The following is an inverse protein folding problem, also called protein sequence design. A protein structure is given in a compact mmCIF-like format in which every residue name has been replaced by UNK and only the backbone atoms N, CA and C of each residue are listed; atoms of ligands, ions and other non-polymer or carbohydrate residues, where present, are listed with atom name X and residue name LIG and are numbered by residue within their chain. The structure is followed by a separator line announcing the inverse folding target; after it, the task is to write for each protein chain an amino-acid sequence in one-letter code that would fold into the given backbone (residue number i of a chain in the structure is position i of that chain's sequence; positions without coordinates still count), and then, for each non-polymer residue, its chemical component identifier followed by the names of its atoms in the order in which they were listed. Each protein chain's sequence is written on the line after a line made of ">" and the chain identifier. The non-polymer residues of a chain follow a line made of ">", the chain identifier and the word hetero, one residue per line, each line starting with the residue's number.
data_IF_231047729655
#
_entry.id   IF_231047729655
#
_cell.length_a   1.000
_cell.length_b   1.000
_cell.length_c   1.000
_cell.angle_alpha   90.00
_cell.angle_beta   90.00
_cell.angle_gamma   90.00
#
_symmetry.space_group_name_H-M   'P 1'
#
loop_
_entity.id
_entity.type
_entity.pdbx_description
1 polymer ?
#
# COMPACT_ATOMS: atom_id res chain seq x y z
N UNK A 1 -14.51 16.17 13.64
CA UNK A 1 -13.32 16.02 14.66
C UNK A 1 -13.59 14.17 14.97
N UNK A 2 -12.98 13.63 14.43
CA UNK A 2 -12.56 12.21 14.81
C UNK A 2 -11.56 11.91 15.57
N UNK A 3 -12.57 11.32 17.17
CA UNK A 3 -11.17 11.80 18.29
C UNK A 3 -10.20 10.59 17.67
N UNK A 4 -8.98 10.85 17.87
CA UNK A 4 -8.10 10.07 17.81
C UNK A 4 -8.06 8.86 19.16
N UNK A 5 -7.91 7.74 18.55
CA UNK A 5 -7.58 6.67 19.47
C UNK A 5 -6.69 5.31 19.69
N UNK A 6 -6.24 5.04 20.64
CA UNK A 6 -5.31 4.51 21.28
C UNK A 6 -5.77 3.09 21.76
N UNK A 7 -5.63 2.25 21.23
CA UNK A 7 -5.84 0.69 22.37
C UNK A 7 -4.55 -0.24 21.74
N UNK A 8 -4.62 -1.32 23.19
CA UNK A 8 -3.72 -2.35 23.05
C UNK A 8 -4.65 -3.62 22.85
N UNK A 9 -3.79 -4.43 22.01
CA UNK A 9 -4.53 -5.74 21.23
C UNK A 9 -3.74 -6.93 21.92
N UNK A 10 -4.65 -7.78 21.65
CA UNK A 10 -3.99 -8.93 22.15
C UNK A 10 -2.67 -9.38 20.92
N UNK A 11 -1.80 -10.01 21.53
CA UNK A 11 -0.55 -10.34 20.96
C UNK A 11 0.75 -9.16 21.03
N UNK A 12 0.46 -8.37 22.25
CA UNK A 12 0.78 -7.26 22.18
C UNK A 12 1.22 -6.26 21.30
N UNK A 13 0.06 -5.71 20.16
CA UNK A 13 -0.57 -4.96 19.20
C UNK A 13 -0.45 -3.88 19.57
N UNK A 14 -0.11 -2.75 19.09
CA UNK A 14 -0.60 -1.48 19.19
C UNK A 14 -1.64 -0.88 18.27
N UNK A 15 -2.78 -0.44 18.35
CA UNK A 15 -3.89 0.25 17.29
C UNK A 15 -3.69 1.86 17.96
N UNK A 16 -3.79 2.10 16.46
CA UNK A 16 -3.72 3.87 16.61
C UNK A 16 -4.62 3.88 15.15
N UNK A 17 -5.79 4.69 15.58
CA UNK A 17 -6.56 5.11 14.68
C UNK A 17 -7.23 6.73 14.58
N UNK A 18 -7.24 7.94 13.73
CA UNK A 18 -7.43 9.37 13.49
C UNK A 18 -8.16 9.02 12.19
N UNK A 19 -9.53 9.33 11.72
CA UNK A 19 -9.94 9.79 10.79
C UNK A 19 -9.93 8.65 9.66
N UNK A 20 -9.62 8.01 8.73
CA UNK A 20 -9.77 6.96 7.65
C UNK A 20 -8.26 6.29 7.94
N UNK A 21 -7.38 6.44 9.19
CA UNK A 21 -6.20 5.57 8.89
C UNK A 21 -5.96 4.75 10.24
N UNK A 22 -5.79 3.84 10.07
CA UNK A 22 -6.15 2.64 10.65
C UNK A 22 -4.58 1.55 11.21
N UNK A 23 -3.98 2.09 12.01
CA UNK A 23 -3.03 1.74 12.43
C UNK A 23 -2.78 0.40 13.05
N UNK A 24 -2.45 -0.76 12.88
CA UNK A 24 -1.95 -1.92 13.53
C UNK A 24 -0.36 -2.33 13.86
N UNK A 25 -0.12 -2.08 14.97
CA UNK A 25 1.81 -1.87 15.03
C UNK A 25 1.98 -3.07 15.87
N UNK A 26 3.28 -4.05 15.69
CA UNK A 26 4.25 -4.56 16.80
C UNK A 26 5.52 -4.49 16.35
N UNK A 27 5.71 -4.33 17.67
CA UNK A 27 7.64 -4.27 17.90
C UNK A 27 7.92 -5.50 18.73
N UNK A 28 9.20 -6.02 18.47
CA UNK A 28 9.91 -7.22 18.98
C UNK A 28 11.22 -6.45 19.24
N UNK A 29 11.48 -7.03 20.42
CA UNK A 29 12.55 -6.92 21.51
C UNK A 29 12.31 -6.38 22.56
N UNK A 30 13.73 -5.97 23.78
CA UNK A 30 13.27 -6.03 24.92
C UNK A 30 12.24 -5.36 25.24
N UNK A 31 11.71 -5.62 26.73
CA UNK A 31 9.81 -4.89 27.13
C UNK A 31 10.63 -3.12 27.03
N UNK A 32 11.62 -2.68 27.33
CA UNK A 32 11.78 -1.03 27.11
C UNK A 32 12.33 -0.77 26.00
N UNK A 33 12.55 -1.53 24.99
CA UNK A 33 12.79 -1.01 23.47
C UNK A 33 11.15 -1.03 22.65
N UNK A 34 10.33 -2.10 23.23
CA UNK A 34 8.84 -2.17 22.69
C UNK A 34 8.07 -0.45 23.47
N UNK A 35 8.25 -0.34 24.65
CA UNK A 35 7.91 0.83 25.10
C UNK A 35 7.54 1.95 24.14
N UNK A 36 9.41 2.33 24.51
CA UNK A 36 9.67 3.34 23.49
C UNK A 36 9.15 3.51 22.03
N UNK A 37 9.52 2.47 21.24
CA UNK A 37 8.82 2.07 19.80
C UNK A 37 7.60 2.56 20.01
N UNK A 38 6.19 2.09 21.10
CA UNK A 38 5.15 2.13 20.89
C UNK A 38 4.52 3.65 21.55
N UNK A 39 5.44 4.19 22.34
CA UNK A 39 5.32 5.80 22.62
C UNK A 39 5.95 6.83 21.25
N UNK A 40 6.94 6.43 20.13
CA UNK A 40 7.57 7.12 19.61
C UNK A 40 6.33 6.95 18.23
N UNK A 41 5.70 5.96 18.53
CA UNK A 41 4.58 5.66 17.19
C UNK A 41 3.06 6.62 17.56
N UNK A 42 2.62 6.55 18.70
CA UNK A 42 1.71 7.46 19.00
C UNK A 42 1.92 9.31 19.33
N UNK A 43 3.41 9.47 19.31
CA UNK A 43 4.01 10.43 19.31
C UNK A 43 3.69 11.17 17.15
N UNK A 44 4.40 10.30 16.78
CA UNK A 44 4.58 10.52 15.50
C UNK A 44 3.27 10.73 14.63
N UNK A 45 1.84 10.06 14.81
CA UNK A 45 0.98 9.65 14.84
C UNK A 45 0.17 10.95 14.90
N UNK A 46 -0.01 11.29 16.39
CA UNK A 46 -0.64 12.52 16.87
C UNK A 46 -0.46 14.00 15.68
N UNK A 47 -1.40 14.55 15.02
CA UNK A 47 -1.23 15.83 14.50
C UNK A 47 -1.16 15.62 13.00
N UNK A 48 -0.77 14.37 12.84
CA UNK A 48 -0.18 13.53 11.10
C UNK A 48 -0.68 14.29 10.41
N UNK A 49 -2.64 13.77 10.59
CA UNK A 49 -3.22 13.36 9.63
C UNK A 49 -3.98 15.45 9.04
N UNK A 50 -3.69 16.15 10.26
CA UNK A 50 -4.04 17.68 10.27
C UNK A 50 -2.54 17.76 9.52
N UNK A 51 -1.71 17.69 9.71
CA UNK A 51 -0.52 17.89 9.03
C UNK A 51 -1.09 17.58 7.20
N UNK A 52 -0.92 16.77 6.65
CA UNK A 52 -1.15 16.44 5.70
C UNK A 52 -2.75 16.91 5.25
N UNK A 53 -3.77 16.64 5.27
CA UNK A 53 -4.84 17.49 5.50
C UNK A 53 -4.60 19.36 4.92
N UNK A 54 -3.41 19.89 5.86
CA UNK A 54 -2.82 21.50 5.33
C UNK A 54 -2.28 20.97 3.93
N UNK A 55 -2.19 20.64 3.56
CA UNK A 55 -1.05 20.13 2.01
C UNK A 55 -1.82 19.62 1.02
N UNK A 56 -3.50 19.23 1.53
CA UNK A 56 -4.07 18.13 0.48
C UNK A 56 -4.01 19.07 -1.01
N UNK A 57 -4.79 20.30 -0.98
CA UNK A 57 -4.94 20.59 -2.57
C UNK A 57 -3.54 20.22 -3.03
N UNK A 58 -2.32 20.39 -2.96
CA UNK A 58 -1.03 20.00 -3.85
C UNK A 58 -0.88 18.45 -3.88
N UNK A 59 -1.31 17.83 -2.61
CA UNK A 59 -1.28 16.34 -2.59
C UNK A 59 -2.39 15.25 -3.70
N UNK A 60 -3.93 16.48 -3.86
CA UNK A 60 -4.16 16.06 -5.08
C UNK A 60 -4.11 16.42 -6.35
N UNK A 61 -3.04 17.12 -6.67
CA UNK A 61 -2.61 17.52 -7.76
C UNK A 61 -2.14 15.88 -8.66
N UNK A 62 -1.89 15.71 -9.78
CA UNK A 62 -1.50 15.53 -10.83
C UNK A 62 0.08 15.53 -10.91
N UNK A 63 1.33 14.42 -10.36
CA UNK A 63 2.69 14.94 -10.45
C UNK A 63 2.96 15.11 -12.30
N UNK A 64 3.53 15.87 -12.74
CA UNK A 64 4.04 16.67 -13.88
C UNK A 64 5.54 16.46 -13.44
N UNK A 65 6.78 16.78 -14.86
CA UNK A 65 8.13 16.85 -14.28
C UNK A 65 8.31 17.70 -13.46
N UNK A 66 7.80 18.90 -12.81
CA UNK A 66 7.78 19.99 -11.47
C UNK A 66 7.47 19.13 -10.48
N UNK A 67 7.91 19.03 -9.64
CA UNK A 67 7.64 18.48 -8.27
C UNK A 67 6.87 19.27 -7.55
N UNK A 68 5.42 19.09 -6.78
CA UNK A 68 4.86 19.60 -6.16
C UNK A 68 5.69 20.14 -4.57
N UNK A 69 5.67 21.92 -4.48
CA UNK A 69 6.46 22.75 -3.31
C UNK A 69 5.68 21.97 -1.78
N UNK A 70 5.99 20.41 -1.55
CA UNK A 70 5.34 20.23 -0.43
C UNK A 70 6.69 20.52 0.64
N UNK A 71 5.72 21.01 1.86
CA UNK A 71 7.15 20.93 3.49
C UNK A 71 7.21 20.24 4.38
N UNK A 72 5.41 19.06 4.46
CA UNK A 72 5.21 18.08 5.50
C UNK A 72 6.25 16.94 5.01
N UNK A 73 7.28 16.39 5.51
CA UNK A 73 8.12 15.76 5.60
C UNK A 73 7.37 14.03 4.87
N UNK A 74 6.16 13.41 5.72
CA UNK A 74 5.67 12.64 4.87
C UNK A 74 4.34 12.98 3.48
N UNK A 75 4.32 14.14 3.13
CA UNK A 75 3.81 14.84 2.38
C UNK A 75 4.99 14.57 0.95
N UNK A 76 6.44 15.07 1.24
CA UNK A 76 7.35 15.07 0.91
C UNK A 76 7.42 13.69 0.16
N UNK A 77 7.25 12.69 1.59
CA UNK A 77 7.60 10.72 1.23
C UNK A 77 6.48 10.48 -0.16
N UNK A 78 5.18 10.84 -0.21
CA UNK A 78 4.48 10.50 -0.57
C UNK A 78 4.68 10.94 -2.10
N UNK A 79 4.94 12.29 -2.40
CA UNK A 79 5.00 13.34 -3.41
C UNK A 79 6.69 12.03 -4.13
N UNK A 80 7.68 11.98 -3.52
CA UNK A 80 8.53 10.96 -3.86
C UNK A 80 8.33 9.75 -4.21
N UNK A 81 7.47 9.14 -3.54
CA UNK A 81 7.39 7.80 -4.00
C UNK A 81 6.11 7.79 -5.03
N UNK A 82 5.22 8.28 -5.57
CA UNK A 82 4.88 8.53 -6.70
C UNK A 82 5.44 9.00 -7.79
N UNK A 83 6.62 10.09 -7.68
CA UNK A 83 7.36 10.65 -8.92
C UNK A 83 7.81 9.81 -9.97
N UNK A 84 8.58 8.68 -9.63
CA UNK A 84 8.82 8.05 -10.66
C UNK A 84 7.55 7.01 -11.92
N UNK A 85 6.26 7.31 -11.47
CA UNK A 85 5.22 6.66 -12.13
C UNK A 85 4.27 8.10 -12.21
N UNK A 86 5.33 9.09 -12.78
CA UNK A 86 4.46 10.54 -12.91
C UNK A 86 4.13 10.69 -14.93
N UNK A 87 4.74 9.11 -15.41
CA UNK A 87 4.14 9.20 -16.75
C UNK A 87 2.91 8.05 -16.98
N UNK A 88 2.07 8.01 -15.95
CA UNK A 88 1.01 7.63 -15.51
C UNK A 88 0.66 9.00 -14.86
N UNK A 89 -0.88 8.67 -14.98
CA UNK A 89 -1.80 9.48 -13.65
C UNK A 89 -1.38 8.83 -12.64
N UNK A 90 -1.00 9.73 -11.38
CA UNK A 90 -0.89 9.21 -10.15
C UNK A 90 -0.98 10.70 -9.39
N UNK A 91 -1.19 11.11 -8.14
CA UNK A 91 -1.10 12.01 -7.36
C UNK A 91 -0.32 11.63 -6.21
N UNK A 92 0.27 12.13 -5.27
CA UNK A 92 0.30 11.71 -4.17
C UNK A 92 -0.41 10.93 -3.10
N UNK A 93 -1.41 11.22 -2.98
CA UNK A 93 -2.39 10.43 -2.79
C UNK A 93 -2.36 9.02 -2.77
N UNK A 94 -2.11 8.46 -3.95
CA UNK A 94 -1.71 7.05 -4.12
C UNK A 94 -0.58 6.53 -3.24
N UNK A 95 0.01 7.01 -2.09
CA UNK A 95 1.11 6.47 -1.50
C UNK A 95 0.47 7.16 -0.33
N UNK A 96 -0.39 7.18 0.53
CA UNK A 96 -0.81 7.82 1.73
C UNK A 96 -0.69 6.92 2.75
N UNK A 97 -1.20 5.84 2.48
CA UNK A 97 -1.16 4.81 3.64
C UNK A 97 -0.19 4.22 3.88
N UNK A 98 0.81 3.76 2.59
CA UNK A 98 2.60 3.62 2.96
C UNK A 98 3.37 4.74 3.53
N UNK A 99 3.37 5.95 2.97
CA UNK A 99 3.89 7.20 3.43
C UNK A 99 3.54 7.37 5.13
N UNK A 100 2.38 7.37 5.94
CA UNK A 100 2.03 7.03 6.94
C UNK A 100 2.51 6.33 8.01
N UNK A 101 2.46 4.38 6.94
CA UNK A 101 3.09 3.61 7.86
C UNK A 101 5.07 3.75 7.65
N UNK A 102 5.48 4.61 7.12
CA UNK A 102 6.96 4.36 6.90
C UNK A 102 7.00 6.05 7.94
N UNK A 103 6.44 6.58 8.00
CA UNK A 103 6.50 7.80 8.84
C UNK A 103 6.93 7.59 10.52
N UNK A 104 5.48 6.57 10.89
CA UNK A 104 5.77 5.79 11.85
C UNK A 104 6.51 4.87 12.30
N UNK A 105 6.86 4.13 11.38
CA UNK A 105 8.06 3.31 11.78
C UNK A 105 9.36 3.55 11.79
N UNK A 106 9.64 4.80 11.03
CA UNK A 106 10.70 5.48 11.29
C UNK A 106 10.85 5.76 12.38
N UNK A 107 9.91 7.03 12.82
CA UNK A 107 9.84 6.99 14.49
C UNK A 107 10.27 6.29 15.41
N UNK A 108 9.82 4.33 15.28
CA UNK A 108 9.96 3.79 16.28
C UNK A 108 11.19 3.73 16.40
N UNK A 109 11.53 3.30 14.95
CA UNK A 109 13.14 2.73 14.96
C UNK A 109 14.27 3.29 15.63
N UNK A 110 14.21 5.06 15.51
CA UNK A 110 14.77 5.77 15.67
C UNK A 110 14.31 6.11 17.61
N UNK A 111 13.40 5.74 18.04
CA UNK A 111 13.10 5.83 19.16
C UNK A 111 13.74 4.58 20.07
N UNK A 112 13.91 3.76 19.50
CA UNK A 112 14.28 2.64 19.83
C UNK A 112 15.53 1.64 19.13
N UNK A 113 16.47 2.14 19.21
CA UNK A 113 17.91 1.66 18.33
C UNK A 113 17.84 0.16 18.64
N UNK A 114 17.89 -1.17 17.94
CA UNK A 114 18.14 -2.68 17.61
C UNK A 114 16.71 -3.05 18.31
N UNK A 115 15.93 -2.79 17.51
CA UNK A 115 14.27 -3.58 17.72
C UNK A 115 14.71 -4.72 16.85
N UNK A 116 14.56 -5.97 17.12
CA UNK A 116 14.56 -7.04 16.66
C UNK A 116 13.70 -7.05 14.93
N UNK A 117 12.87 -6.67 15.30
CA UNK A 117 11.92 -6.41 14.15
C UNK A 117 10.57 -5.63 14.38
N UNK A 118 9.90 -4.79 13.64
CA UNK A 118 8.83 -3.98 13.99
C UNK A 118 7.83 -4.07 12.88
N UNK A 119 6.56 -3.64 12.35
CA UNK A 119 5.93 -3.58 11.21
C UNK A 119 4.77 -2.23 12.11
N UNK A 120 4.46 -1.64 10.42
CA UNK A 120 2.90 -1.12 10.92
C UNK A 120 1.99 -0.99 9.62
N UNK A 121 1.17 -1.53 9.97
CA UNK A 121 -0.09 -1.99 8.62
C UNK A 121 -1.04 -0.48 8.93
N UNK A 122 -1.13 0.02 7.76
CA UNK A 122 -2.41 0.95 7.46
C UNK A 122 -3.11 0.62 6.31
N UNK A 123 -4.33 -0.36 7.29
CA UNK A 123 -5.17 -0.84 6.21
C UNK A 123 -4.76 -1.74 5.02
N UNK A 124 -3.64 -2.28 4.91
CA UNK A 124 -3.19 -3.17 3.85
C UNK A 124 -1.79 -2.92 4.04
N UNK A 125 -0.95 -1.60 3.75
CA UNK A 125 0.07 -0.65 3.23
C UNK A 125 0.80 -1.09 4.69
N UNK A 126 2.21 -1.72 4.54
CA UNK A 126 3.00 -2.31 5.68
C UNK A 126 4.07 -1.82 5.83
N UNK A 127 4.56 -0.70 6.94
CA UNK A 127 6.29 -0.70 6.57
C UNK A 127 6.88 -1.99 7.36
N UNK A 128 7.86 -2.44 7.44
CA UNK A 128 8.56 -3.07 8.04
C UNK A 128 9.46 -2.94 8.50
N UNK A 129 10.06 -3.48 9.68
CA UNK A 129 12.09 -3.31 9.87
C UNK A 129 12.26 -4.85 10.03
N UNK A 130 13.34 -5.06 9.82
CA UNK A 130 13.49 -6.41 10.11
C UNK A 130 15.81 -6.16 10.38
N UNK A 131 16.11 -6.69 11.76
CA UNK A 131 17.20 -6.90 12.24
C UNK A 131 17.44 -8.17 12.09
N UNK A 132 19.36 -8.09 11.98
CA UNK A 132 19.80 -9.77 11.95
C UNK A 132 19.06 -11.25 11.30
N UNK A 133 18.63 -12.23 11.98
CA UNK A 133 18.26 -13.14 11.55
C UNK A 133 17.01 -13.17 11.43
N UNK A 134 16.32 -11.97 11.70
CA UNK A 134 14.92 -12.11 11.84
C UNK A 134 13.75 -12.21 10.64
N UNK A 135 12.87 -12.82 10.49
CA UNK A 135 11.67 -12.80 9.63
C UNK A 135 10.70 -12.60 9.71
N UNK A 136 9.75 -12.42 9.02
CA UNK A 136 8.29 -11.66 9.02
C UNK A 136 7.59 -12.65 7.85
N UNK A 137 6.48 -13.76 8.63
CA UNK A 137 5.47 -14.06 7.90
C UNK A 137 4.27 -12.88 7.26
N UNK A 138 4.11 -12.60 6.03
CA UNK A 138 2.81 -11.77 5.59
C UNK A 138 1.98 -12.52 4.77
N UNK A 139 0.79 -12.52 5.23
CA UNK A 139 -0.10 -13.23 4.84
C UNK A 139 -0.59 -12.42 3.57
N UNK A 140 -1.01 -13.52 2.27
CA UNK A 140 -1.42 -12.49 1.48
C UNK A 140 -2.91 -13.23 0.75
N UNK A 141 -4.32 -12.68 0.67
CA UNK A 141 -5.44 -12.10 0.34
C UNK A 141 -5.97 -12.38 -0.94
N UNK A 142 -6.18 -13.42 -1.76
CA UNK A 142 -6.71 -13.30 -3.40
C UNK A 142 -7.65 -12.05 -3.46
N UNK A 143 -8.58 -11.67 -2.78
CA UNK A 143 -9.43 -10.78 -2.52
C UNK A 143 -9.70 -10.27 -1.14
N UNK A 144 -9.46 -8.26 -1.71
CA UNK A 144 -10.18 -7.42 -0.57
C UNK A 144 -11.45 -7.68 0.33
N UNK A 145 -12.24 -8.47 -0.17
CA UNK A 145 -13.43 -9.26 0.17
C UNK A 145 -13.38 -10.35 1.29
N UNK A 146 -12.79 -11.47 1.02
CA UNK A 146 -11.55 -12.62 1.83
C UNK A 146 -11.07 -12.13 2.96
N UNK A 147 -11.14 -11.87 4.09
CA UNK A 147 -10.37 -11.59 5.17
C UNK A 147 -9.23 -13.18 5.51
N UNK A 148 -9.09 -13.81 4.70
CA UNK A 148 -8.59 -15.01 5.15
C UNK A 148 -7.20 -14.93 3.77
N UNK A 149 -6.05 -15.13 4.36
CA UNK A 149 -4.72 -15.19 3.93
C UNK A 149 -4.94 -16.61 3.27
N UNK A 150 -4.40 -16.89 1.92
CA UNK A 150 -4.48 -17.92 1.58
C UNK A 150 -3.15 -18.50 1.41
N UNK A 151 -1.96 -17.60 1.56
CA UNK A 151 -0.67 -17.97 1.16
C UNK A 151 -0.17 -16.92 2.43
N UNK A 152 1.51 -17.28 2.69
CA UNK A 152 1.96 -16.06 3.59
C UNK A 152 3.27 -16.06 2.46
N UNK A 153 3.98 -14.97 2.47
CA UNK A 153 5.16 -14.48 1.90
C UNK A 153 5.89 -13.98 3.29
N UNK A 154 7.39 -14.99 2.77
CA UNK A 154 8.09 -14.76 4.23
C UNK A 154 9.36 -13.94 3.97
N UNK A 155 9.68 -12.71 4.40
CA UNK A 155 10.77 -11.59 4.80
C UNK A 155 11.31 -11.95 5.31
N UNK A 156 12.85 -12.14 4.79
CA UNK A 156 13.71 -12.24 6.18
C UNK A 156 14.85 -10.55 5.83
N UNK A 157 15.65 -10.32 6.94
CA UNK A 157 16.53 -9.31 7.13
C UNK A 157 17.23 -8.54 5.78
N UNK A 158 17.64 -10.12 4.61
CA UNK A 158 18.85 -10.14 3.30
C UNK A 158 18.31 -9.36 2.20
N UNK A 159 16.58 -9.59 2.15
CA UNK A 159 15.80 -8.80 1.32
C UNK A 159 15.64 -7.69 1.51
N UNK A 160 15.95 -6.85 0.11
CA UNK A 160 15.50 -5.50 0.11
C UNK A 160 14.33 -4.75 0.73
N UNK A 161 13.29 -5.67 0.55
CA UNK A 161 12.11 -5.43 0.85
C UNK A 161 11.67 -4.98 2.08
N UNK A 162 11.54 -3.53 2.12
CA UNK A 162 10.45 -3.01 3.72
C UNK A 162 9.32 -2.47 3.59
N UNK A 163 8.25 -2.15 2.35
CA UNK A 163 7.06 -2.39 1.86
C UNK A 163 6.51 -3.20 1.30
N UNK A 164 5.21 -3.34 2.00
CA UNK A 164 3.84 -4.41 0.96
C UNK A 164 3.19 -3.41 0.96
N UNK A 165 2.13 -3.37 -0.25
CA UNK A 165 1.03 -2.89 -0.02
C UNK A 165 0.19 -3.40 -1.45
N UNK A 166 -1.01 -3.27 -1.04
CA UNK A 166 -2.45 -4.01 -1.87
C UNK A 166 -3.76 -3.07 -2.24
N UNK A 167 -3.13 -3.25 -3.77
CA UNK A 167 -4.46 -2.49 -4.21
C UNK A 167 -5.43 -3.07 -4.97
N UNK A 168 -6.53 -2.68 -5.30
CA UNK A 168 -7.85 -3.60 -6.42
C UNK A 168 -9.11 -2.80 -5.86
N UNK A 169 -9.93 -3.15 -7.07
CA UNK A 169 -10.87 -2.37 -7.28
C UNK A 169 -12.15 -2.25 -6.49
N UNK A 170 -12.29 -3.77 -5.47
CA UNK A 170 -13.14 -3.44 -4.11
C UNK A 170 -12.08 -3.15 -3.40
N UNK A 171 -11.36 -2.48 -2.78
CA UNK A 171 -10.47 -1.81 -1.89
C UNK A 171 -11.19 -0.43 -1.06
N UNK A 172 -10.34 0.34 -0.50
CA UNK A 172 -10.81 1.27 -0.11
C UNK A 172 -11.07 2.84 -0.89
N UNK A 173 -10.18 2.26 -1.85
CA UNK A 173 -9.88 3.94 -2.61
C UNK A 173 -10.22 3.14 -4.30
N UNK A 174 -10.98 3.93 -4.65
CA UNK A 174 -11.07 3.69 -6.46
C UNK A 174 -9.83 3.78 -7.42
N UNK A 175 -10.20 2.29 -8.31
CA UNK A 175 -9.35 1.78 -9.20
C UNK A 175 -9.80 2.28 -10.92
N UNK A 176 -8.95 2.59 -11.44
CA UNK A 176 -9.47 2.55 -12.64
C UNK A 176 -9.75 1.02 -13.49
N UNK A 177 -8.67 0.18 -12.95
CA UNK A 177 -8.51 -1.15 -13.27
C UNK A 177 -9.78 -2.02 -12.70
N UNK A 178 -9.29 -3.48 -12.78
CA UNK A 178 -10.38 -4.25 -12.53
C UNK A 178 -9.35 -5.73 -11.57
N UNK A 179 -8.37 -5.19 -10.73
CA UNK A 179 -7.91 -6.40 -10.14
C UNK A 179 -9.18 -6.82 -9.14
N UNK A 180 -8.87 -7.83 -8.72
CA UNK A 180 -9.44 -8.20 -7.29
C UNK A 180 -8.79 -7.91 -5.82
N UNK A 181 -7.02 -7.90 -6.51
CA UNK A 181 -6.20 -7.73 -5.95
C UNK A 181 -4.70 -7.81 -6.09
N UNK A 182 -3.61 -6.01 -6.23
CA UNK A 182 -2.38 -6.22 -6.56
C UNK A 182 -1.62 -6.30 -5.31
N UNK A 183 -0.98 -7.58 -4.77
CA UNK A 183 0.44 -7.15 -3.42
C UNK A 183 1.42 -6.33 -4.34
N UNK A 184 2.07 -5.31 -3.69
CA UNK A 184 3.35 -4.90 -4.17
C UNK A 184 4.58 -5.32 -3.17
N UNK A 185 6.29 -5.59 -3.22
CA UNK A 185 6.33 -6.01 -2.67
C UNK A 185 7.87 -4.72 -2.45
N UNK A 186 8.04 -3.56 -1.79
CA UNK A 186 9.33 -2.31 -2.45
C UNK A 186 9.66 -2.13 -1.38
N UNK A 187 11.04 -1.04 -1.50
CA UNK A 187 11.84 -0.90 -0.20
C UNK A 187 11.10 0.07 0.51
N UNK A 188 9.81 0.34 0.72
CA UNK A 188 9.36 1.18 1.74
C UNK A 188 7.58 1.06 1.36
N UNK A 189 6.56 1.31 2.32
CA UNK A 189 5.39 1.02 1.83
C UNK A 189 4.88 1.91 1.49
N UNK A 190 5.83 3.22 1.24
CA UNK A 190 4.94 4.31 0.30
C UNK A 190 5.43 3.86 -1.42
N UNK A 191 6.56 3.39 -1.49
CA UNK A 191 6.89 2.78 -2.50
C UNK A 191 6.15 1.65 -3.28
N UNK A 192 5.26 1.34 -2.25
CA UNK A 192 4.76 -0.39 -2.51
C UNK A 192 3.39 0.17 -2.99
N UNK A 193 2.98 1.18 -2.17
CA UNK A 193 1.66 1.81 -2.58
C UNK A 193 0.95 2.20 -3.50
N UNK A 194 2.02 3.40 -4.05
CA UNK A 194 2.10 3.84 -5.35
C UNK A 194 2.55 3.10 -6.28
N UNK A 195 2.69 2.28 -6.21
CA UNK A 195 3.27 1.07 -7.22
C UNK A 195 1.81 0.10 -7.76
N UNK A 196 1.68 -0.35 -6.18
CA UNK A 196 0.24 -0.80 -6.47
C UNK A 196 -1.30 -0.79 -6.82
N UNK A 197 -1.33 0.52 -6.75
CA UNK A 197 -2.17 1.77 -7.61
C UNK A 197 -2.34 1.69 -9.11
N UNK A 198 -0.68 1.83 -9.36
CA UNK A 198 -0.38 1.29 -11.32
C UNK A 198 -0.74 0.70 -11.69
N UNK A 199 0.10 -0.71 -11.02
CA UNK A 199 -0.38 -1.64 -11.56
C UNK A 199 -1.62 -2.44 -11.30
N UNK A 200 -2.66 -2.20 -10.50
CA UNK A 200 -3.71 -2.16 -10.48
C UNK A 200 -4.66 -1.82 -11.44
N UNK A 201 -4.29 -0.84 -11.93
CA UNK A 201 -5.24 0.40 -12.63
C UNK A 201 -4.28 -0.41 -13.86
N UNK A 202 -3.14 -0.71 -14.48
CA UNK A 202 -3.02 -1.49 -15.69
C UNK A 202 -3.63 -3.12 -16.04
N UNK A 203 -4.45 -4.13 -14.72
CA UNK A 203 -5.06 -4.79 -15.24
C UNK A 203 -5.96 -4.75 -15.34
N UNK A 204 -6.90 -4.83 -17.01
CA UNK A 204 -7.81 -4.20 -17.50
C UNK A 204 -7.82 -4.78 -18.85
N UNK A 205 -9.28 -4.40 -18.76
CA UNK A 205 -9.74 -5.10 -20.47
C UNK A 205 -11.39 -4.43 -21.10
N UNK A 206 -11.09 -4.14 -22.60
CA UNK A 206 -12.76 -3.81 -22.64
C UNK A 206 -13.29 -4.68 -22.78
N UNK A 207 -14.37 -4.67 -22.04
CA UNK A 207 -15.02 -5.66 -21.57
C UNK A 207 -16.51 -4.68 -21.18
N UNK A 208 -17.98 -5.25 -22.08
CA UNK A 208 -19.01 -5.02 -21.26
C UNK A 208 -19.84 -5.45 -20.01
N UNK A 209 -18.87 -6.63 -19.39
CA UNK A 209 -18.68 -6.83 -18.11
C UNK A 209 -18.21 -5.78 -16.89
N UNK A 210 -17.59 -4.66 -17.62
CA UNK A 210 -17.30 -3.76 -16.48
C UNK A 210 -17.96 -2.39 -16.74
N UNK A 211 -18.29 -1.82 -15.62
CA UNK A 211 -19.09 -0.83 -15.90
C UNK A 211 -18.08 0.11 -15.13
N UNK A 212 -17.84 1.37 -15.41
CA UNK A 212 -16.95 2.66 -15.22
C UNK A 212 -17.79 3.82 -15.00
N UNK A 213 -17.37 4.72 -14.22
CA UNK A 213 -18.53 5.83 -13.72
C UNK A 213 -17.13 7.14 -13.31
N UNK A 214 -17.22 8.40 -14.11
CA UNK A 214 -16.06 9.26 -13.12
C UNK A 214 -15.77 9.51 -11.91
N UNK A 215 -15.02 9.05 -11.20
CA UNK A 215 -14.56 9.21 -9.97
C UNK A 215 -15.52 10.21 -8.96
N UNK A 216 -15.51 11.53 -9.21
CA UNK A 216 -16.80 12.79 -8.95
C UNK A 216 -17.78 12.42 -8.70
N UNK A 217 -17.90 11.61 -10.06
CA UNK A 217 -19.64 11.44 -9.76
C UNK A 217 -20.01 10.35 -8.46
N UNK A 218 -18.59 9.81 -7.91
CA UNK A 218 -19.39 9.01 -6.71
C UNK A 218 -18.42 9.97 -5.29
N UNK A 219 -17.54 10.21 -5.78
CA UNK A 219 -16.74 11.16 -4.45
C UNK A 219 -16.41 12.77 -5.42
N UNK A 220 -16.95 13.85 -4.58
CA UNK A 220 -16.99 14.80 -5.84
C UNK A 220 -15.09 15.32 -5.10
N UNK A 221 -14.56 14.92 -4.30
CA UNK A 221 -13.70 15.23 -3.60
C UNK A 221 -12.51 14.20 -4.24
N UNK A 222 -13.10 13.47 -4.73
CA UNK A 222 -11.88 12.35 -5.31
C UNK A 222 -10.80 13.22 -6.13
N UNK A 223 -9.10 13.19 -6.20
CA UNK A 223 -8.31 13.07 -6.38
C UNK A 223 -8.12 12.94 -8.10
N UNK A 224 -8.94 11.55 -8.42
CA UNK A 224 -9.14 10.75 -9.52
C UNK A 224 -10.26 11.84 -10.69
N UNK A 225 -11.19 12.78 -9.92
CA UNK A 225 -11.69 13.54 -10.69
C UNK A 225 -12.62 12.81 -11.87
N UNK A 226 -11.99 13.21 -13.37
CA UNK A 226 -12.78 12.74 -14.21
C UNK A 226 -12.71 11.41 -14.55
N UNK A 227 -11.71 10.98 -13.70
CA UNK A 227 -11.07 9.48 -14.60
C UNK A 227 -12.41 8.93 -14.40
N UNK A 228 -12.59 7.63 -15.16
CA UNK A 228 -13.21 6.26 -15.19
C UNK A 228 -13.10 5.54 -14.50
N UNK A 229 -13.45 5.13 -13.18
CA UNK A 229 -13.39 4.48 -12.43
C UNK A 229 -14.37 3.04 -12.61
N UNK A 230 -13.78 2.13 -12.04
CA UNK A 230 -14.81 1.06 -11.64
C UNK A 230 -15.86 0.56 -10.76
N UNK A 231 -16.64 0.56 -10.68
CA UNK A 231 -17.80 0.55 -9.95
C UNK A 231 -18.86 -1.13 -9.91
N UNK A 232 -18.59 -1.39 -11.07
CA UNK A 232 -19.05 -3.15 -10.88
C UNK A 232 -18.14 -4.07 -12.44
N UNK A 233 -17.69 -5.54 -11.72
CA UNK A 233 -17.26 -6.24 -12.78
C UNK A 233 -18.30 -7.42 -12.68
N UNK A 234 -19.13 -7.90 -13.81
CA UNK A 234 -19.42 -8.82 -13.98
C UNK A 234 -19.00 -9.80 -14.17
N UNK A 235 -19.08 -11.35 -14.36
CA UNK A 235 -18.49 -12.20 -14.62
C UNK A 235 -17.51 -12.37 -15.76
N UNK A 236 -16.62 -12.34 -15.73
CA UNK A 236 -15.57 -12.32 -17.48
C UNK A 236 -15.51 -13.47 -17.72
N UNK A 237 -15.04 -13.94 -19.16
CA UNK A 237 -14.58 -14.78 -19.82
C UNK A 237 -12.94 -14.96 -19.65
N UNK A 238 -12.64 -16.15 -19.73
CA UNK A 238 -11.66 -16.83 -18.99
C UNK A 238 -10.07 -16.21 -20.01
N UNK A 239 -10.60 -15.66 -21.13
CA UNK A 239 -9.33 -15.32 -21.89
C UNK A 239 -9.58 -13.41 -21.65
N UNK A 240 -10.86 -12.57 -21.18
CA UNK A 240 -10.92 -11.64 -20.56
C UNK A 240 -9.85 -11.31 -19.52
N UNK A 241 -10.08 -12.52 -18.59
CA UNK A 241 -9.53 -12.15 -17.26
C UNK A 241 -7.77 -12.60 -17.80
N UNK A 242 -7.40 -13.99 -18.37
CA UNK A 242 -6.05 -13.58 -18.68
C UNK A 242 -5.50 -12.22 -19.56
N UNK A 243 -6.44 -11.72 -19.96
CA UNK A 243 -5.72 -10.63 -20.96
C UNK A 243 -5.41 -9.55 -20.19
N UNK A 244 -6.21 -9.18 -19.17
CA UNK A 244 -6.31 -8.07 -17.99
C UNK A 244 -4.80 -8.54 -17.13
N UNK A 245 -4.77 -9.40 -16.24
CA UNK A 245 -3.75 -9.79 -15.87
C UNK A 245 -2.53 -10.26 -16.36
N UNK A 246 -2.31 -10.76 -17.88
CA UNK A 246 -1.21 -10.45 -18.98
C UNK A 246 -0.76 -8.62 -19.12
N UNK A 247 -1.75 -7.78 -18.71
CA UNK A 247 -2.00 -6.24 -19.38
C UNK A 247 -0.97 -6.18 -17.54
N UNK A 248 -1.39 -6.17 -16.58
CA UNK A 248 -0.86 -6.26 -15.42
C UNK A 248 0.60 -6.52 -15.32
N UNK A 249 0.88 -7.65 -15.63
CA UNK A 249 1.97 -8.74 -15.31
C UNK A 249 3.32 -7.58 -16.27
N UNK A 250 2.79 -7.01 -17.62
CA UNK A 250 3.53 -6.25 -18.07
C UNK A 250 4.22 -5.15 -17.63
N UNK A 251 3.02 -4.55 -16.70
CA UNK A 251 3.06 -3.35 -15.83
C UNK A 251 4.30 -3.32 -14.69
N UNK A 252 4.33 -4.51 -13.93
CA UNK A 252 4.48 -5.21 -12.91
C UNK A 252 6.31 -5.33 -13.51
N UNK A 253 6.47 -6.21 -14.26
CA UNK A 253 7.91 -6.49 -14.56
C UNK A 253 8.61 -5.09 -15.70
N UNK A 254 7.88 -4.36 -15.91
CA UNK A 254 8.48 -3.17 -16.49
C UNK A 254 8.96 -2.04 -15.21
N UNK A 255 8.14 -1.81 -13.94
CA UNK A 255 8.52 -1.08 -12.86
C UNK A 255 9.82 -2.25 -11.88
N UNK A 256 9.59 -3.40 -12.23
CA UNK A 256 10.78 -4.43 -11.48
C UNK A 256 12.19 -3.79 -12.33
N UNK A 257 11.72 -3.88 -13.82
CA UNK A 257 13.36 -3.36 -14.74
C UNK A 257 13.63 -2.23 -13.89
N UNK A 258 13.03 -1.55 -13.95
CA UNK A 258 13.31 0.14 -13.59
C UNK A 258 13.66 0.02 -11.99
N UNK A 259 13.92 -0.92 -11.25
CA UNK A 259 14.30 -0.99 -9.80
C UNK A 259 13.38 -0.41 -9.09
N UNK A 260 11.65 0.03 -9.48
CA UNK A 260 10.91 0.58 -8.76
C UNK A 260 10.17 -0.31 -7.54
N UNK A 261 10.30 -1.82 -7.80
CA UNK A 261 9.63 -2.99 -7.41
C UNK A 261 10.60 -4.07 -7.28
N UNK A 262 10.51 -4.80 -6.24
CA UNK A 262 10.86 -6.09 -5.82
C UNK A 262 10.06 -7.19 -6.54
N UNK A 263 8.93 -7.60 -6.22
CA UNK A 263 7.74 -8.16 -6.88
C UNK A 263 6.67 -7.79 -6.47
N UNK A 264 5.59 -8.51 -7.61
CA UNK A 264 4.42 -8.19 -7.31
C UNK A 264 3.33 -9.52 -7.38
N UNK A 265 1.96 -9.66 -6.98
CA UNK A 265 1.30 -10.73 -7.51
C UNK A 265 0.19 -10.00 -7.78
N UNK A 266 -0.67 -10.29 -8.30
CA UNK A 266 -2.07 -9.96 -9.39
C UNK A 266 -3.06 -11.44 -8.67
N UNK A 267 -4.66 -10.83 -8.92
CA UNK A 267 -5.13 -11.36 -8.15
C UNK A 267 -6.29 -11.20 -8.79
N UNK A 268 -7.16 -11.72 -10.01
CA UNK A 268 -8.71 -11.62 -10.49
C UNK A 268 -9.47 -12.82 -11.07
N UNK A 269 -10.89 -12.87 -10.42
CA UNK A 269 -11.56 -14.00 -10.59
C UNK A 269 -10.97 -15.42 -10.55
N UNK A 270 -10.28 -15.62 -8.70
CA UNK A 270 -10.04 -16.46 -8.45
C UNK A 270 -8.32 -17.11 -9.42
N UNK A 271 -8.46 -16.64 -10.49
CA UNK A 271 -6.86 -16.47 -11.47
C UNK A 271 -5.66 -15.32 -10.45
N UNK A 272 -4.42 -15.81 -10.72
CA UNK A 272 -3.57 -15.59 -9.87
C UNK A 272 -1.74 -15.27 -11.44
N UNK A 273 -1.09 -14.31 -10.96
CA UNK A 273 -0.23 -14.24 -11.76
C UNK A 273 0.89 -13.24 -10.93
N UNK A 274 2.29 -13.80 -11.28
CA UNK A 274 3.06 -12.98 -10.57
C UNK A 274 4.34 -11.71 -11.41
N UNK A 275 5.13 -11.62 -10.68
CA UNK A 275 6.22 -10.65 -10.94
C UNK A 275 7.45 -10.74 -10.06
N UNK A 276 8.78 -10.94 -10.69
CA UNK A 276 10.00 -11.08 -10.34
C UNK A 276 9.83 -12.05 -9.10
N UNK A 277 9.18 -13.16 -9.13
CA UNK A 277 9.35 -14.60 -8.45
C UNK A 277 9.00 -14.41 -6.83
N UNK A 278 7.51 -13.25 -6.70
CA UNK A 278 6.90 -13.15 -5.53
C UNK A 278 6.36 -14.29 -5.30
N UNK A 279 5.73 -15.11 -6.47
CA UNK A 279 5.02 -16.70 -6.32
C UNK A 279 6.50 -17.69 -5.49
N UNK A 280 7.55 -17.71 -5.74
CA UNK A 280 8.23 -18.16 -4.62
C UNK A 280 9.21 -17.94 -3.41
N UNK A 281 8.26 -17.14 -2.98
CA UNK A 281 8.15 -17.05 -1.53
C UNK A 281 7.12 -17.08 -0.92
N UNK A 282 5.93 -17.69 -1.57
CA UNK A 282 4.42 -17.73 -0.93
C UNK A 282 4.48 -19.37 -1.05
N UNK A 283 4.03 -19.84 0.79
CA UNK A 283 4.06 -21.09 0.82
C UNK A 283 2.79 -20.98 1.39
N UNK A 284 1.98 -22.08 1.97
CA UNK A 284 0.79 -22.44 2.25
C UNK A 284 0.88 -22.74 3.94
N UNK A 285 -0.35 -21.98 4.25
CA UNK A 285 0.19 -21.66 6.18
C UNK A 285 -0.62 -22.67 6.64
#
# INVERSE_FOLDING_TARGET
>A
MGGHRTARLSGNRLHLQEGPSDLIIAAFGSPVQIKHAYAAAEAAFDGLLAQLASELTLLRQPLTDQPPSLTGFTAQRMARACWPHRGHYITPMAAVAGAVADTVLAAMVAAAPGLDRAYVNNGGDIALHLSGGQVLDIGVVPSLTRARPEGFLRLDARSPVRGVATSGWRGRSFSLGIADAVTVLARSAAEADAAASIIANAVTVDDPAITRRPARDLDPDSDLAHLAVTVDVRPLAPDAVAAALDSGVRMAEALRSEGLIEGALLALADEWRSAGGAAARIFAG
#
